data_IF_060372699819
#
_entry.id   IF_060372699819
#
_cell.length_a   1.000
_cell.length_b   1.000
_cell.length_c   1.000
_cell.angle_alpha   90.00
_cell.angle_beta   90.00
_cell.angle_gamma   90.00
#
_symmetry.space_group_name_H-M   'P 1'
#
loop_
_entity.id
_entity.type
_entity.pdbx_description
1 polymer ?
#
# COMPACT_ATOMS: atom_id res chain seq x y z
N UNK A 1 -12.12 2.81 18.77
CA UNK A 1 -10.49 2.82 17.50
C UNK A 1 -9.42 2.67 18.71
N UNK A 2 -7.83 2.27 17.96
CA UNK A 2 -7.07 1.57 18.92
C UNK A 2 -6.10 2.75 18.32
N UNK A 3 -5.10 2.59 19.40
CA UNK A 3 -4.12 3.90 19.19
C UNK A 3 -2.22 3.09 19.01
N UNK A 4 -2.64 1.54 19.03
CA UNK A 4 -1.58 0.76 19.03
C UNK A 4 -1.71 -0.98 18.26
N UNK A 5 -1.22 -0.85 17.58
CA UNK A 5 -1.14 -2.74 17.05
C UNK A 5 -0.75 -3.71 17.77
N UNK A 6 -0.17 -3.33 19.03
CA UNK A 6 -0.23 -4.01 20.54
C UNK A 6 -1.50 -4.45 20.91
N UNK A 7 -2.11 -3.12 20.97
CA UNK A 7 -3.35 -3.17 21.71
C UNK A 7 -4.26 -3.96 20.71
N UNK A 8 -4.13 -3.79 19.67
CA UNK A 8 -5.41 -4.82 18.80
C UNK A 8 -4.77 -6.37 18.89
N UNK A 9 -3.75 -6.30 18.90
CA UNK A 9 -3.48 -8.26 19.47
C UNK A 9 -3.69 -8.61 20.67
N UNK A 10 -3.72 -7.30 21.77
CA UNK A 10 -4.12 -7.77 23.16
C UNK A 10 -5.54 -8.40 23.51
N UNK A 11 -6.25 -7.41 22.70
CA UNK A 11 -8.03 -7.60 22.51
C UNK A 11 -8.16 -8.80 21.87
N UNK A 12 -7.57 -8.90 20.50
CA UNK A 12 -7.82 -10.06 19.17
C UNK A 12 -7.93 -11.51 20.57
N UNK A 13 -6.60 -11.84 21.38
CA UNK A 13 -6.31 -12.48 22.08
C UNK A 13 -7.31 -13.20 23.39
N UNK A 14 -7.20 -11.70 24.10
CA UNK A 14 -8.29 -11.52 25.38
C UNK A 14 -9.73 -11.64 25.14
N UNK A 15 -10.56 -11.42 23.98
CA UNK A 15 -11.50 -11.60 23.86
C UNK A 15 -12.14 -12.89 22.67
N UNK A 16 -10.92 -13.41 22.82
CA UNK A 16 -10.75 -14.41 21.21
C UNK A 16 -11.68 -14.14 20.17
N UNK A 17 -11.09 -12.86 19.38
CA UNK A 17 -12.05 -12.66 18.52
C UNK A 17 -10.74 -12.29 17.23
N UNK A 18 -11.47 -12.20 16.19
CA UNK A 18 -10.29 -12.25 15.10
C UNK A 18 -9.72 -10.49 14.69
N UNK A 19 -8.51 -10.64 14.18
CA UNK A 19 -8.71 -9.39 14.12
C UNK A 19 -9.51 -8.66 13.07
N UNK A 20 -9.66 -8.79 12.09
CA UNK A 20 -10.75 -8.11 10.73
C UNK A 20 -11.89 -8.30 11.64
N UNK A 21 -12.63 -9.26 12.23
CA UNK A 21 -14.33 -8.85 13.50
C UNK A 21 -13.35 -7.75 14.13
N UNK A 22 -12.78 -7.88 14.93
CA UNK A 22 -12.87 -6.59 15.76
C UNK A 22 -12.71 -5.29 15.22
N UNK A 23 -11.83 -4.71 13.87
CA UNK A 23 -12.09 -3.86 13.44
C UNK A 23 -13.29 -3.58 13.48
N UNK A 24 -14.15 -4.15 12.22
CA UNK A 24 -15.38 -4.35 11.89
C UNK A 24 -16.28 -3.98 12.81
N UNK A 25 -16.31 -4.84 14.20
CA UNK A 25 -17.09 -4.33 15.33
C UNK A 25 -16.59 -2.74 16.10
N UNK A 26 -15.46 -2.51 16.22
CA UNK A 26 -14.92 -0.73 16.28
C UNK A 26 -15.37 0.19 15.06
N UNK A 27 -15.33 -0.17 13.77
CA UNK A 27 -15.84 0.78 12.72
C UNK A 27 -16.66 1.15 12.61
N UNK A 28 -18.08 -0.12 13.04
CA UNK A 28 -19.60 -0.12 12.97
C UNK A 28 -19.91 0.71 13.96
N UNK A 29 -19.55 1.01 15.17
CA UNK A 29 -19.71 1.21 16.31
C UNK A 29 -19.24 2.88 16.57
N UNK A 30 -17.75 3.45 16.05
CA UNK A 30 -17.57 4.70 16.13
C UNK A 30 -18.53 5.47 14.68
N UNK A 31 -18.78 4.89 13.77
CA UNK A 31 -19.66 5.29 12.74
C UNK A 31 -21.20 5.52 13.01
N UNK A 32 -21.57 4.86 14.38
CA UNK A 32 -23.29 4.46 14.89
C UNK A 32 -23.86 3.67 13.45
N UNK A 33 -23.64 2.47 13.12
CA UNK A 33 -24.07 2.01 11.80
C UNK A 33 -23.79 0.59 12.60
N UNK A 34 -24.87 -0.54 11.88
CA UNK A 34 -24.90 -1.65 11.79
C UNK A 34 -23.52 -2.48 11.37
N UNK A 35 -23.23 -3.68 12.04
CA UNK A 35 -22.16 -4.52 11.58
C UNK A 35 -22.48 -4.73 9.67
N UNK A 36 -23.23 -4.78 9.57
CA UNK A 36 -23.94 -5.47 8.12
C UNK A 36 -23.93 -4.22 7.02
N UNK A 37 -24.33 -2.54 7.09
CA UNK A 37 -23.57 -1.45 7.13
C UNK A 37 -22.11 -1.43 6.75
N UNK A 38 -21.49 -1.47 7.90
CA UNK A 38 -19.84 -1.39 7.85
C UNK A 38 -19.04 -2.54 6.91
N UNK A 39 -19.87 -4.02 6.87
CA UNK A 39 -19.13 -4.66 5.39
C UNK A 39 -19.67 -4.21 4.02
N UNK A 40 -20.45 -3.82 4.34
CA UNK A 40 -21.46 -3.48 2.60
C UNK A 40 -20.18 -2.76 2.10
N UNK A 41 -20.06 -1.58 3.15
CA UNK A 41 -19.28 -0.12 2.10
C UNK A 41 -18.31 -0.60 2.32
N UNK A 42 -17.57 -1.96 2.57
CA UNK A 42 -16.11 -2.65 2.61
C UNK A 42 -16.60 -3.38 1.28
N UNK A 43 -17.47 -3.83 0.89
CA UNK A 43 -17.71 -4.49 -0.33
C UNK A 43 -17.29 -3.89 -1.49
N UNK A 44 -18.15 -2.55 -1.52
CA UNK A 44 -17.90 -1.79 -2.33
C UNK A 44 -16.46 -1.28 -2.84
N UNK A 45 -15.61 -1.40 -1.76
CA UNK A 45 -14.25 -0.36 -1.92
C UNK A 45 -13.71 -2.01 -2.34
N UNK A 46 -13.69 -3.10 -2.25
CA UNK A 46 -13.20 -4.00 -2.99
C UNK A 46 -13.82 -4.34 -4.06
N UNK A 47 -15.03 -4.18 -4.51
CA UNK A 47 -15.37 -3.94 -6.23
C UNK A 47 -14.32 -3.04 -6.62
N UNK A 48 -14.62 -1.91 -6.23
CA UNK A 48 -13.73 -0.89 -6.58
C UNK A 48 -12.37 -1.12 -7.17
N UNK A 49 -11.65 -1.76 -5.90
CA UNK A 49 -10.06 -2.37 -6.19
C UNK A 49 -10.09 -3.16 -7.62
N UNK A 50 -10.94 -3.98 -7.67
CA UNK A 50 -11.26 -5.01 -8.30
C UNK A 50 -11.31 -4.89 -9.68
N UNK A 51 -11.94 -3.42 -10.07
CA UNK A 51 -12.66 -2.99 -11.31
C UNK A 51 -11.19 -2.13 -11.75
N UNK A 52 -10.97 -1.08 -10.76
CA UNK A 52 -9.89 -0.36 -11.11
C UNK A 52 -8.27 -1.42 -11.60
N UNK A 53 -8.43 -2.74 -11.11
CA UNK A 53 -7.10 -3.53 -11.55
C UNK A 53 -7.79 -3.93 -12.87
N UNK A 54 -8.52 -4.44 -12.85
CA UNK A 54 -9.13 -5.02 -14.41
C UNK A 54 -9.54 -4.63 -15.14
N UNK A 55 -9.53 -2.81 -15.34
CA UNK A 55 -9.84 -1.88 -16.12
C UNK A 55 -8.67 -1.01 -16.94
N UNK A 56 -7.40 -1.94 -16.87
CA UNK A 56 -5.93 -0.84 -17.15
C UNK A 56 -6.58 -0.96 -18.96
N UNK A 57 -5.78 0.82 -19.18
CA UNK A 57 -6.00 0.52 -21.10
C UNK A 57 -4.19 1.30 -20.92
N UNK A 58 -3.59 0.11 -22.05
CA UNK A 58 -2.41 0.11 -22.50
C UNK A 58 -2.33 1.36 -23.29
N UNK A 59 -3.15 2.33 -23.93
CA UNK A 59 -3.10 3.03 -24.92
C UNK A 59 -3.32 4.36 -24.55
N UNK A 60 -3.60 4.31 -23.31
CA UNK A 60 -4.07 5.60 -22.09
C UNK A 60 -2.50 6.06 -21.91
N UNK A 61 -2.07 7.76 -22.02
CA UNK A 61 -1.11 8.20 -21.35
C UNK A 61 -2.15 9.61 -20.72
N UNK A 62 -0.90 9.58 -19.52
CA UNK A 62 -1.06 10.92 -18.75
C UNK A 62 -1.18 12.03 -19.36
N UNK A 63 -1.72 13.03 -18.67
CA UNK A 63 -1.54 13.94 -19.36
C UNK A 63 -0.25 15.12 -19.51
N UNK A 64 0.58 14.49 -18.68
CA UNK A 64 2.40 15.09 -18.89
C UNK A 64 2.98 14.13 -19.94
N UNK A 65 2.33 13.27 -20.60
CA UNK A 65 2.75 11.99 -21.53
C UNK A 65 4.18 11.28 -20.48
N UNK A 66 4.04 11.51 -19.31
CA UNK A 66 5.23 10.98 -18.77
C UNK A 66 5.33 9.35 -18.56
N UNK A 67 4.04 9.08 -18.38
CA UNK A 67 3.60 7.64 -17.90
C UNK A 67 2.65 7.04 -18.74
N UNK A 68 2.36 5.53 -18.63
CA UNK A 68 1.21 5.13 -19.41
C UNK A 68 1.77 4.39 -20.35
N UNK A 69 1.21 2.73 -20.54
CA UNK A 69 1.64 1.24 -21.27
C UNK A 69 3.05 0.72 -20.81
N UNK A 70 3.57 1.09 -19.53
CA UNK A 70 4.74 0.09 -18.90
C UNK A 70 3.82 -1.12 -18.06
N UNK A 71 2.69 -0.78 -17.88
CA UNK A 71 1.98 -2.13 -17.41
C UNK A 71 1.86 -3.15 -18.46
N UNK A 72 1.48 -2.64 -19.92
CA UNK A 72 1.47 -3.96 -21.09
C UNK A 72 2.59 -4.58 -21.32
N UNK A 73 3.57 -3.61 -21.34
CA UNK A 73 5.28 -3.87 -21.59
C UNK A 73 6.11 -5.33 -20.11
N UNK A 74 4.97 -4.51 -19.11
CA UNK A 74 5.50 -6.05 -17.83
C UNK A 74 4.43 -7.04 -18.29
N UNK A 75 3.50 -7.09 -18.88
CA UNK A 75 2.66 -7.99 -19.14
C UNK A 75 3.26 -8.78 -20.12
N UNK A 76 3.81 -7.92 -21.20
CA UNK A 76 4.05 -8.79 -22.51
C UNK A 76 5.49 -9.36 -21.88
N UNK A 77 6.50 -9.09 -21.18
CA UNK A 77 7.77 -9.56 -20.55
C UNK A 77 7.40 -11.00 -20.11
N UNK A 78 6.12 -10.76 -18.85
CA UNK A 78 5.64 -11.57 -18.45
C UNK A 78 5.19 -13.08 -19.02
N UNK A 79 4.43 -12.79 -20.17
CA UNK A 79 3.91 -13.92 -20.95
C UNK A 79 4.92 -14.29 -21.57
N UNK A 80 6.26 -13.62 -22.37
CA UNK A 80 7.37 -14.05 -22.97
C UNK A 80 8.30 -14.86 -22.25
N UNK A 81 8.68 -14.38 -21.28
CA UNK A 81 9.70 -14.89 -20.54
C UNK A 81 9.46 -15.40 -18.90
N UNK A 82 10.87 -15.97 -18.53
CA UNK A 82 10.53 -16.48 -17.32
C UNK A 82 11.11 -15.27 -16.40
N UNK A 83 10.20 -14.38 -15.34
CA UNK A 83 10.86 -13.64 -15.11
C UNK A 83 11.66 -13.99 -13.95
N UNK A 84 12.66 -13.64 -13.15
CA UNK A 84 13.64 -13.12 -12.43
C UNK A 84 13.15 -13.31 -11.16
N UNK A 85 11.56 -13.08 -10.73
CA UNK A 85 10.87 -12.76 -9.78
C UNK A 85 9.98 -13.87 -9.59
N UNK A 86 9.86 -14.84 -10.12
CA UNK A 86 8.93 -15.83 -10.68
C UNK A 86 7.32 -15.38 -11.17
N UNK A 87 6.70 -15.99 -11.51
CA UNK A 87 5.31 -15.67 -12.33
C UNK A 87 4.41 -14.62 -11.35
N UNK A 88 4.53 -15.66 -9.85
CA UNK A 88 3.22 -14.53 -9.25
C UNK A 88 3.64 -13.14 -8.69
N UNK A 89 5.28 -12.52 -8.50
CA UNK A 89 5.51 -11.74 -8.23
C UNK A 89 5.65 -11.04 -9.37
N UNK A 90 5.78 -11.68 -10.60
CA UNK A 90 5.11 -10.78 -11.87
C UNK A 90 4.18 -10.50 -12.00
N UNK A 91 3.17 -10.55 -11.81
CA UNK A 91 1.64 -10.56 -11.42
C UNK A 91 1.55 -9.32 -10.79
N UNK A 92 2.01 -9.52 -9.53
CA UNK A 92 1.88 -8.18 -8.34
C UNK A 92 3.04 -7.07 -8.87
N UNK A 93 4.10 -7.15 -9.80
CA UNK A 93 5.09 -5.74 -9.82
C UNK A 93 4.03 -5.28 -11.34
N UNK A 94 3.39 -6.19 -12.20
CA UNK A 94 2.60 -5.77 -13.66
C UNK A 94 1.41 -4.78 -12.60
N UNK A 95 0.66 -5.54 -12.07
CA UNK A 95 -0.59 -5.03 -10.91
C UNK A 95 -0.38 -3.37 -10.31
N UNK A 96 0.93 -3.55 -9.59
CA UNK A 96 1.55 -1.77 -9.13
C UNK A 96 1.64 -1.28 -10.48
N UNK A 97 2.18 -1.31 -11.51
CA UNK A 97 2.36 -0.61 -12.63
C UNK A 97 0.89 0.06 -13.42
N UNK A 98 0.09 -1.26 -13.34
CA UNK A 98 -0.93 -0.90 -14.36
C UNK A 98 -2.14 -0.12 -13.42
N UNK A 99 -1.81 -0.32 -11.75
CA UNK A 99 -3.27 0.55 -11.14
C UNK A 99 -2.78 2.36 -10.85
N UNK A 100 -0.98 2.15 -10.58
CA UNK A 100 -0.74 3.47 -10.69
C UNK A 100 -0.85 4.51 -12.24
N UNK A 101 -0.13 3.73 -13.22
CA UNK A 101 -0.48 4.52 -14.48
C UNK A 101 -2.14 4.50 -14.35
N UNK A 102 -3.15 4.41 -14.18
CA UNK A 102 -4.48 4.25 -14.14
C UNK A 102 -5.01 5.62 -13.66
N UNK A 103 -4.26 5.81 -12.28
CA UNK A 103 -4.23 6.51 -11.47
C UNK A 103 -3.80 7.91 -11.86
N UNK A 104 -2.55 7.89 -12.90
CA UNK A 104 -2.04 8.76 -13.22
C UNK A 104 -2.73 9.55 -14.57
N UNK A 105 -3.38 8.83 -15.52
CA UNK A 105 -4.33 8.91 -16.37
C UNK A 105 -5.92 8.98 -15.92
N UNK A 106 -5.87 9.25 -14.85
CA UNK A 106 -6.92 9.92 -14.23
C UNK A 106 -8.54 8.82 -14.50
N UNK A 107 -8.42 7.82 -14.17
CA UNK A 107 -9.01 6.76 -13.66
C UNK A 107 -9.46 6.62 -12.45
N UNK A 108 -10.58 5.96 -12.48
CA UNK A 108 -11.07 5.39 -11.12
C UNK A 108 -9.93 4.60 -10.38
N UNK A 109 -9.55 5.23 -8.47
CA UNK A 109 -8.82 3.97 -8.28
C UNK A 109 -9.34 3.75 -6.58
N UNK A 110 -8.63 3.13 -5.96
CA UNK A 110 -9.03 3.59 -4.74
C UNK A 110 -8.05 3.99 -4.00
N UNK A 111 -7.51 5.32 -3.38
CA UNK A 111 -6.74 5.71 -2.25
C UNK A 111 -6.35 4.77 -0.70
N UNK A 112 -5.45 4.00 -0.92
CA UNK A 112 -5.27 3.38 0.17
C UNK A 112 -3.64 3.38 0.46
N UNK A 113 -3.38 4.12 1.76
CA UNK A 113 -3.70 5.30 2.57
C UNK A 113 -4.34 6.38 1.13
N UNK A 114 -3.03 6.60 0.23
CA UNK A 114 -3.11 7.83 -0.38
C UNK A 114 -3.38 7.37 -2.13
N UNK A 115 -3.76 8.46 -3.10
CA UNK A 115 -3.52 8.03 -4.27
C UNK A 115 -2.28 7.69 -4.87
N UNK A 116 -1.08 8.47 -4.11
CA UNK A 116 0.36 8.00 -4.53
C UNK A 116 0.90 6.74 -4.05
N UNK A 117 0.43 5.70 -3.80
CA UNK A 117 0.30 4.57 -3.00
C UNK A 117 -0.83 3.91 -3.51
N UNK A 118 -1.80 3.96 -4.30
CA UNK A 118 -2.96 3.02 -4.78
C UNK A 118 -2.60 2.16 -5.35
N UNK A 119 -1.38 1.76 -5.76
CA UNK A 119 -0.88 0.67 -6.17
C UNK A 119 -0.93 -0.57 -5.70
N UNK A 120 -0.37 -0.38 -4.47
CA UNK A 120 0.15 -1.12 -3.87
C UNK A 120 -0.85 -2.54 -3.01
N UNK A 121 -2.36 -1.94 -2.38
CA UNK A 121 -3.22 -2.86 -2.46
C UNK A 121 -3.81 -3.42 -3.56
N UNK A 122 -3.64 -3.14 -4.18
CA UNK A 122 -4.55 -3.90 -5.62
C UNK A 122 -3.54 -4.55 -6.22
N UNK A 123 -2.03 -4.67 -6.07
CA UNK A 123 -0.91 -5.28 -6.78
C UNK A 123 -0.64 -6.64 -5.49
N UNK A 124 -0.91 -6.44 -4.86
CA UNK A 124 -0.99 -7.84 -3.75
C UNK A 124 -2.15 -8.60 -3.54
N UNK A 125 -3.22 -8.10 -3.21
CA UNK A 125 -4.35 -8.95 -3.56
C UNK A 125 -5.31 -9.57 -4.12
N UNK A 126 -5.08 -8.28 -5.56
CA UNK A 126 -6.17 -8.87 -6.87
C UNK A 126 -5.07 -10.47 -7.15
N UNK A 127 -3.80 -10.68 -7.47
CA UNK A 127 -2.98 -11.22 -8.10
C UNK A 127 -3.41 -13.06 -7.19
N UNK A 128 -3.29 -12.23 -5.44
CA UNK A 128 -3.50 -13.58 -4.74
C UNK A 128 -5.06 -13.62 -4.65
N UNK A 129 -6.02 -13.19 -4.90
CA UNK A 129 -7.42 -13.57 -5.09
C UNK A 129 -7.72 -14.60 -6.19
N UNK A 130 -6.69 -14.26 -7.57
CA UNK A 130 -7.37 -15.16 -9.04
C UNK A 130 -5.97 -16.09 -8.58
N UNK A 131 -5.28 -16.15 -8.22
CA UNK A 131 -3.79 -17.40 -7.79
C UNK A 131 -5.10 -18.51 -6.54
N UNK A 132 -5.49 -18.00 -5.44
CA UNK A 132 -5.74 -18.67 -4.50
C UNK A 132 -7.39 -18.78 -4.38
N UNK A 133 -7.73 -18.14 -5.15
CA UNK A 133 -9.53 -18.98 -5.52
C UNK A 133 -10.38 -18.41 -4.09
N UNK A 134 -9.56 -17.13 -3.65
CA UNK A 134 -10.27 -16.84 -2.14
C UNK A 134 -11.79 -16.18 -2.60
N UNK A 135 -12.56 -16.33 -2.08
CA UNK A 135 -14.15 -15.41 -1.31
C UNK A 135 -13.89 -14.15 -1.73
N UNK A 136 -14.46 -13.23 -1.59
CA UNK A 136 -14.78 -11.59 -1.60
C UNK A 136 -15.17 -11.35 -0.31
N UNK A 137 -15.90 -11.98 0.53
CA UNK A 137 -15.77 -11.92 1.70
C UNK A 137 -14.63 -12.00 2.81
N UNK A 138 -13.53 -13.18 2.30
CA UNK A 138 -12.25 -13.19 2.68
C UNK A 138 -11.57 -11.74 2.10
N UNK A 139 -11.59 -11.44 1.43
CA UNK A 139 -11.05 -10.38 0.75
C UNK A 139 -11.55 -8.97 1.41
N UNK A 140 -12.77 -8.99 1.73
CA UNK A 140 -13.16 -7.84 2.48
C UNK A 140 -13.05 -7.94 4.07
N UNK A 141 -13.07 -9.04 5.06
CA UNK A 141 -11.90 -8.99 5.77
C UNK A 141 -10.35 -8.66 5.74
N UNK A 142 -10.24 -9.38 4.51
CA UNK A 142 -8.50 -8.74 4.46
C UNK A 142 -8.32 -6.91 4.06
N UNK A 143 -9.20 -6.57 4.09
CA UNK A 143 -9.33 -5.01 3.65
C UNK A 143 -9.20 -4.52 5.19
N UNK A 144 -10.20 -5.00 5.64
CA UNK A 144 -10.58 -4.44 7.43
C UNK A 144 -9.55 -4.35 8.08
N UNK A 145 -8.26 -5.69 7.72
CA UNK A 145 -6.89 -5.81 8.73
C UNK A 145 -6.14 -4.96 8.13
N UNK A 146 -6.41 -4.69 6.86
CA UNK A 146 -5.34 -3.59 5.98
C UNK A 146 -5.52 -1.93 6.46
N UNK A 147 -6.97 -1.65 6.95
CA UNK A 147 -7.48 -0.74 7.21
C UNK A 147 -7.63 -0.15 8.89
N UNK A 148 -7.24 -1.76 10.19
CA UNK A 148 -7.23 -1.27 11.19
C UNK A 148 -5.39 -0.76 11.18
N UNK A 149 -4.57 -1.87 10.42
CA UNK A 149 -3.11 -1.29 10.27
C UNK A 149 -2.66 -0.04 9.72
N UNK A 150 -2.99 0.83 8.91
CA UNK A 150 -3.22 2.34 8.28
C UNK A 150 -3.81 3.22 9.20
N UNK A 151 -5.15 2.89 9.88
CA UNK A 151 -5.45 3.44 11.28
C UNK A 151 -4.17 4.09 12.10
N UNK A 152 -3.86 3.04 12.65
CA UNK A 152 -2.99 3.22 13.90
C UNK A 152 -1.86 3.85 13.38
N UNK A 153 -1.46 3.77 11.91
CA UNK A 153 -0.46 4.70 11.61
C UNK A 153 -0.83 6.14 11.07
N UNK A 154 -1.73 6.32 10.68
CA UNK A 154 -2.54 7.64 10.84
C UNK A 154 -2.63 8.12 12.16
N UNK A 155 -2.96 7.70 12.92
CA UNK A 155 -3.04 8.06 14.32
C UNK A 155 -1.66 8.41 15.14
N UNK A 156 -0.91 7.54 14.94
CA UNK A 156 0.51 7.70 15.69
C UNK A 156 1.80 8.34 14.97
N UNK A 157 1.79 8.18 13.06
CA UNK A 157 2.56 8.71 12.79
C UNK A 157 2.25 9.77 11.83
N UNK A 158 1.88 9.17 10.13
CA UNK A 158 1.59 10.16 9.34
C UNK A 158 1.04 9.52 8.06
N UNK A 159 0.32 9.45 7.12
CA UNK A 159 0.34 9.27 6.30
C UNK A 159 0.50 9.58 4.79
N UNK A 160 1.13 11.06 4.87
CA UNK A 160 1.42 11.78 4.01
C UNK A 160 2.68 12.09 3.54
N UNK A 161 2.96 12.39 2.07
CA UNK A 161 3.82 11.96 1.80
C UNK A 161 4.49 13.92 2.31
N UNK A 162 3.36 14.29 2.18
CA UNK A 162 3.69 16.58 2.63
C UNK A 162 3.68 16.69 3.86
N UNK A 163 4.04 15.37 4.74
CA UNK A 163 4.36 15.41 6.33
C UNK A 163 5.31 14.55 7.07
N UNK A 164 5.20 13.46 6.23
CA UNK A 164 6.31 12.33 6.44
C UNK A 164 7.22 11.61 5.45
N UNK A 165 6.98 12.21 3.98
CA UNK A 165 8.07 11.76 2.84
C UNK A 165 7.36 10.32 2.37
N UNK A 166 7.76 10.03 1.39
CA UNK A 166 7.22 8.91 1.00
C UNK A 166 7.10 7.07 1.45
N UNK A 167 7.90 7.48 2.62
CA UNK A 167 7.80 6.62 3.40
C UNK A 167 5.97 6.08 4.49
N UNK A 168 6.03 7.38 4.51
CA UNK A 168 4.60 7.58 4.74
C UNK A 168 3.39 6.98 4.19
N UNK A 169 3.57 7.55 2.97
CA UNK A 169 2.70 6.97 2.10
C UNK A 169 2.71 5.17 1.87
N UNK A 170 3.98 4.96 1.16
CA UNK A 170 4.69 3.50 0.63
C UNK A 170 4.57 2.69 1.82
N UNK A 171 5.38 3.07 2.62
CA UNK A 171 5.29 2.15 4.32
C UNK A 171 4.41 2.21 4.76
N UNK A 172 3.50 2.86 4.72
CA UNK A 172 1.61 2.14 5.49
C UNK A 172 1.21 1.65 4.55
N UNK A 173 1.13 1.54 3.02
CA UNK A 173 0.35 0.98 2.31
C UNK A 173 0.74 -0.20 2.12
N UNK A 174 2.54 -0.64 2.37
CA UNK A 174 3.28 -2.01 2.32
C UNK A 174 2.83 -2.44 3.77
N UNK A 175 2.99 -1.94 4.26
CA UNK A 175 2.67 -2.44 5.76
C UNK A 175 0.84 -3.11 5.76
N UNK A 176 0.12 -2.05 5.78
CA UNK A 176 -1.39 -2.17 5.64
C UNK A 176 -1.67 -3.58 4.37
N UNK A 177 -0.54 -3.68 3.14
CA UNK A 177 -0.77 -5.11 2.41
C UNK A 177 0.05 -6.35 2.88
N UNK A 178 1.04 -6.44 3.93
CA UNK A 178 1.88 -7.21 4.27
C UNK A 178 0.78 -8.34 5.37
N UNK A 179 0.47 -7.07 6.04
CA UNK A 179 -0.96 -7.55 7.05
C UNK A 179 -2.02 -8.36 6.59
N UNK A 180 -2.60 -7.67 5.42
CA UNK A 180 -3.53 -8.30 4.84
C UNK A 180 -3.13 -9.96 4.26
N UNK A 181 -2.13 -9.94 3.54
CA UNK A 181 -1.55 -11.25 3.19
C UNK A 181 -1.72 -12.57 3.75
N UNK A 182 -0.68 -11.57 5.29
CA UNK A 182 -0.75 -12.71 6.30
C UNK A 182 -1.76 -12.97 6.78
N UNK A 183 -3.12 -12.48 7.35
CA UNK A 183 -4.65 -13.08 7.43
C UNK A 183 -4.98 -13.54 6.43
N UNK A 184 -4.57 -13.64 5.12
CA UNK A 184 -5.12 -14.61 4.23
C UNK A 184 -4.59 -15.74 3.97
N UNK A 185 -3.68 -15.80 4.05
CA UNK A 185 -2.77 -17.42 4.90
C UNK A 185 -2.73 -17.49 6.01
N UNK A 186 -3.50 -17.56 6.78
CA UNK A 186 -3.80 -18.13 8.30
C UNK A 186 -3.06 -17.81 9.24
N UNK A 187 -2.23 -16.40 9.19
CA UNK A 187 -0.80 -15.82 9.97
C UNK A 187 -2.23 -15.46 11.31
N UNK A 188 -1.51 -15.40 12.10
CA UNK A 188 -1.82 -15.38 13.58
C UNK A 188 -1.86 -13.16 13.39
N UNK A 189 -2.76 -12.68 14.47
CA UNK A 189 -2.61 -11.24 14.56
C UNK A 189 -1.52 -10.75 14.93
N UNK A 190 -0.57 -11.50 15.77
CA UNK A 190 0.68 -11.13 16.03
C UNK A 190 2.06 -11.47 14.92
N UNK A 191 1.86 -12.31 14.28
CA UNK A 191 2.80 -11.80 12.97
C UNK A 191 1.97 -10.88 11.47
N UNK A 192 0.61 -10.70 11.45
CA UNK A 192 -0.31 -9.51 10.92
C UNK A 192 1.07 -8.22 11.26
N UNK A 193 0.60 -7.60 12.61
CA UNK A 193 1.43 -6.64 12.76
C UNK A 193 3.07 -6.86 12.98
N UNK A 194 3.82 -8.18 12.87
CA UNK A 194 5.27 -8.12 12.75
C UNK A 194 5.26 -7.60 11.53
N UNK A 195 4.23 -8.67 10.39
CA UNK A 195 4.46 -7.82 9.03
C UNK A 195 4.36 -6.57 8.35
N UNK A 196 3.77 -5.36 8.85
CA UNK A 196 3.51 -4.59 9.07
C UNK A 196 4.67 -3.68 9.26
N UNK A 197 5.74 -4.31 10.86
CA UNK A 197 6.49 -3.58 11.15
C UNK A 197 7.54 -3.71 10.34
N UNK A 198 7.90 -4.59 9.83
CA UNK A 198 9.07 -5.01 8.41
C UNK A 198 8.44 -4.42 7.43
N UNK A 199 7.96 -4.33 6.55
CA UNK A 199 7.34 -3.34 6.01
C UNK A 199 7.48 -1.54 5.72
N UNK A 200 7.02 -1.30 6.99
CA UNK A 200 7.29 0.32 7.06
C UNK A 200 9.03 0.40 7.32
N UNK A 201 9.79 -0.56 8.59
CA UNK A 201 11.40 -0.40 8.62
C UNK A 201 11.93 -0.60 7.37
N UNK A 202 11.77 -1.21 6.67
CA UNK A 202 12.07 -1.44 4.95
C UNK A 202 12.78 -0.27 3.98
N UNK A 203 11.42 0.75 4.53
CA UNK A 203 11.11 2.03 3.55
C UNK A 203 11.37 3.01 4.24
N UNK A 204 12.12 3.41 5.44
CA UNK A 204 12.50 4.45 6.78
C UNK A 204 13.67 5.43 5.97
N UNK A 205 13.39 6.48 5.53
CA UNK A 205 13.62 7.52 5.28
C UNK A 205 13.42 7.51 3.73
N UNK A 206 12.68 7.07 2.68
CA UNK A 206 12.27 7.18 1.84
C UNK A 206 11.57 8.57 1.52
N UNK A 207 11.93 9.53 0.93
CA UNK A 207 11.98 11.02 0.47
C UNK A 207 10.72 10.94 -0.82
N UNK A 208 9.93 11.68 -0.68
CA UNK A 208 9.20 12.51 -1.52
C UNK A 208 9.51 13.70 -2.12
N UNK A 209 9.42 13.11 -3.77
CA UNK A 209 10.75 13.63 -4.51
C UNK A 209 9.89 13.76 -5.79
N UNK A 210 8.61 13.89 -6.30
CA UNK A 210 7.76 13.79 -7.29
C UNK A 210 8.62 15.11 -8.17
N UNK A 211 8.65 14.81 -9.28
CA UNK A 211 9.09 15.40 -10.66
C UNK A 211 8.11 16.17 -11.42
N UNK A 212 8.20 17.23 -10.85
CA UNK A 212 7.10 18.50 -11.60
C UNK A 212 5.78 18.61 -10.52
N UNK A 213 6.20 18.13 -9.37
CA UNK A 213 4.69 18.00 -8.42
C UNK A 213 3.63 16.43 -9.11
N UNK A 214 4.41 16.13 -9.64
CA UNK A 214 3.16 15.41 -10.43
C UNK A 214 3.04 13.46 -9.62
N UNK A 215 2.03 12.97 -9.35
CA UNK A 215 1.92 11.76 -8.79
C UNK A 215 2.01 10.62 -10.13
N UNK A 216 3.25 10.84 -10.64
CA UNK A 216 3.84 10.25 -11.95
C UNK A 216 5.31 9.67 -11.64
N UNK A 217 6.70 10.61 -11.71
CA UNK A 217 7.62 9.88 -11.45
C UNK A 217 8.11 10.60 -10.22
N UNK A 218 8.62 10.01 -9.70
CA UNK A 218 8.79 7.88 -9.30
C UNK A 218 7.60 7.75 -9.04
N UNK A 219 6.57 8.17 -8.23
CA UNK A 219 5.38 7.35 -8.39
C UNK A 219 5.09 6.36 -8.62
N UNK A 220 4.80 5.84 -9.40
CA UNK A 220 4.09 4.91 -10.23
C UNK A 220 5.22 3.44 -9.65
N UNK A 221 6.55 3.94 -10.09
CA UNK A 221 7.61 2.55 -9.70
C UNK A 221 7.97 2.43 -8.31
N UNK A 222 7.67 3.53 -7.46
CA UNK A 222 7.61 3.24 -6.19
C UNK A 222 6.64 2.22 -5.52
N UNK A 223 5.39 2.39 -6.41
CA UNK A 223 4.03 1.13 -5.74
C UNK A 223 4.72 0.27 -6.46
N UNK A 224 5.45 -0.14 -7.01
CA UNK A 224 6.42 -1.30 -7.35
C UNK A 224 6.69 -1.93 -6.20
N UNK A 225 7.85 -1.14 -6.02
CA UNK A 225 8.65 -1.71 -4.58
C UNK A 225 7.77 -1.50 -3.21
N UNK A 226 6.94 -0.73 -3.13
CA UNK A 226 5.70 -0.83 -2.03
C UNK A 226 5.39 -2.66 -2.16
N UNK A 227 4.69 -2.74 -2.97
CA UNK A 227 4.42 -4.07 -3.11
C UNK A 227 4.93 -5.54 -2.65
N UNK A 228 5.81 -5.52 -3.66
CA UNK A 228 6.51 -6.33 -3.42
C UNK A 228 7.63 -6.32 -2.25
N UNK A 229 7.67 -5.09 -1.28
CA UNK A 229 8.11 -5.49 0.30
C UNK A 229 6.71 -5.92 0.98
N UNK A 230 5.66 -5.38 0.83
CA UNK A 230 4.62 -6.02 1.19
C UNK A 230 4.74 -7.20 1.36
N UNK A 231 4.49 -8.56 0.21
CA UNK A 231 4.89 -9.78 0.09
C UNK A 231 5.71 -10.31 0.28
N UNK A 232 7.46 -9.73 0.39
CA UNK A 232 8.71 -10.13 1.45
C UNK A 232 8.44 -10.51 3.05
N UNK A 233 7.75 -8.71 3.41
CA UNK A 233 7.36 -8.92 4.82
C UNK A 233 6.08 -9.98 5.15
N UNK A 234 5.47 -10.00 4.92
CA UNK A 234 4.68 -11.24 4.82
C UNK A 234 4.61 -12.68 4.92
N UNK A 235 5.71 -13.24 3.72
CA UNK A 235 6.52 -14.31 3.81
C UNK A 235 7.64 -14.49 4.91
N UNK A 236 8.11 -13.31 5.35
CA UNK A 236 9.26 -13.62 6.76
C UNK A 236 8.42 -13.67 7.90
N UNK A 237 7.28 -12.87 8.57
CA UNK A 237 6.45 -13.21 9.56
C UNK A 237 5.43 -14.38 9.15
N UNK A 238 5.09 -14.70 8.28
CA UNK A 238 4.83 -16.20 8.00
C UNK A 238 5.97 -17.67 8.47
N UNK A 239 6.77 -17.45 8.04
CA UNK A 239 8.09 -18.19 8.48
C UNK A 239 8.62 -18.40 9.65
N UNK A 240 7.82 -17.56 10.89
CA UNK A 240 7.82 -17.26 11.92
C UNK A 240 8.98 -16.24 11.69
N UNK A 241 9.58 -15.31 11.31
CA UNK A 241 11.09 -14.30 11.57
C UNK A 241 10.26 -13.03 12.25
N UNK A 242 10.97 -12.40 13.63
CA UNK A 242 9.90 -11.48 13.84
C UNK A 242 11.41 -10.38 14.23
N UNK A 243 10.33 -8.75 14.21
CA UNK A 243 11.31 -8.03 14.56
C UNK A 243 11.65 -7.71 16.05
N UNK A 244 13.03 -6.94 15.69
CA UNK A 244 13.54 -7.01 17.26
C UNK A 244 12.51 -5.29 17.99
N UNK A 245 12.12 -4.60 17.29
CA UNK A 245 12.12 -3.63 17.37
C UNK A 245 10.04 -3.64 17.08
N UNK A 246 9.57 -3.24 18.60
CA UNK A 246 8.25 -3.72 18.48
C UNK A 246 7.26 -2.91 17.40
N UNK A 247 6.76 -3.33 16.42
CA UNK A 247 6.10 -2.75 15.45
C UNK A 247 5.57 -1.23 15.82
N UNK A 248 5.01 -1.12 16.81
CA UNK A 248 4.36 0.37 17.46
C UNK A 248 5.77 1.60 17.34
N UNK A 249 6.77 1.12 18.14
CA UNK A 249 7.92 1.95 18.36
C UNK A 249 8.64 1.98 16.60
N UNK A 250 8.54 1.30 15.84
CA UNK A 250 8.66 1.11 14.36
C UNK A 250 8.07 2.14 13.79
N UNK A 251 6.69 2.66 13.90
CA UNK A 251 5.46 4.18 13.24
C UNK A 251 6.44 4.65 14.30
N UNK A 252 6.52 5.28 16.04
CA UNK A 252 7.33 6.18 16.15
C UNK A 252 8.36 6.67 15.28
N UNK A 253 9.55 5.74 15.03
CA UNK A 253 10.39 5.73 14.37
C UNK A 253 10.30 6.60 12.91
N UNK A 254 9.41 5.90 12.25
CA UNK A 254 8.35 6.58 10.74
C UNK A 254 8.43 7.82 11.08
N UNK A 255 8.06 8.13 12.54
CA UNK A 255 7.20 9.77 12.65
C UNK A 255 8.29 10.85 12.61
N UNK A 256 9.34 10.10 13.54
CA UNK A 256 10.69 10.54 13.50
C UNK A 256 11.58 11.03 12.96
N UNK A 257 12.01 9.91 12.00
CA UNK A 257 12.32 10.05 10.68
C UNK A 257 11.46 11.50 9.55
N UNK A 258 10.45 11.38 9.37
CA UNK A 258 9.80 11.93 8.23
C UNK A 258 9.84 13.38 9.12
N UNK A 259 10.17 13.73 11.21
CA UNK A 259 9.14 15.04 10.91
C UNK A 259 10.69 15.71 10.67
N UNK A 260 12.09 14.97 11.26
CA UNK A 260 13.32 15.29 11.02
C UNK A 260 13.41 15.05 9.29
N UNK A 261 13.02 14.58 8.08
CA UNK A 261 13.28 15.10 6.20
C UNK A 261 12.73 16.76 6.62
N UNK A 262 13.94 17.15 5.27
CA UNK A 262 14.18 18.93 5.23
C UNK A 262 12.72 19.04 4.16
N UNK A 263 12.23 19.86 4.71
CA UNK A 263 11.14 20.30 3.60
C UNK A 263 11.41 19.95 2.08
N UNK A 264 11.97 20.57 1.52
CA UNK A 264 12.46 19.79 0.32
C UNK A 264 12.33 18.53 -0.24
N UNK A 265 12.24 17.58 0.91
CA UNK A 265 11.76 15.98 0.17
C UNK A 265 10.98 15.94 0.86
N UNK A 266 10.00 16.50 1.20
CA UNK A 266 8.34 16.32 1.26
C UNK A 266 7.01 16.88 0.50
N UNK A 267 7.29 16.42 -0.49
CA UNK A 267 6.29 16.20 -1.74
C UNK A 267 6.28 18.02 -2.57
N UNK A 268 7.65 18.79 -2.00
CA UNK A 268 7.96 20.19 -2.67
C UNK A 268 7.98 20.35 -3.95
N UNK A 269 8.74 18.98 -5.20
CA UNK A 269 9.30 19.18 -6.12
C UNK A 269 11.02 19.78 -5.88
N UNK A 270 11.01 20.38 -4.78
CA UNK A 270 12.02 21.17 -4.54
C UNK A 270 13.94 20.24 -3.96
N UNK A 271 13.64 19.15 -4.29
CA UNK A 271 14.85 18.31 -3.67
C UNK A 271 14.98 16.91 -4.39
N UNK A 272 15.85 15.73 -4.81
CA UNK A 272 15.84 14.58 -5.14
C UNK A 272 15.64 14.82 -6.51
N UNK A 273 15.21 13.58 -6.89
CA UNK A 273 14.92 13.33 -9.05
C UNK A 273 14.01 15.08 -9.34
N UNK A 274 13.40 15.62 -8.30
CA UNK A 274 12.65 16.81 -8.93
C UNK A 274 13.88 17.79 -9.58
N UNK A 275 14.79 17.69 -9.29
CA UNK A 275 15.53 19.13 -9.22
C UNK A 275 17.26 18.32 -10.17
N UNK A 276 16.99 16.73 -10.21
CA UNK A 276 18.04 16.62 -11.41
C UNK A 276 17.85 17.57 -12.73
N UNK A 277 18.94 17.74 -13.70
CA UNK A 277 18.84 18.71 -14.75
C UNK A 277 17.77 17.71 -15.87
N UNK A 278 17.16 16.32 -15.71
CA UNK A 278 16.13 15.91 -16.87
C UNK A 278 14.90 16.24 -16.04
N UNK A 279 14.97 16.13 -14.48
CA UNK A 279 14.16 16.52 -13.73
C UNK A 279 13.00 17.92 -13.56
N UNK A 280 14.46 18.93 -14.01
CA UNK A 280 14.23 20.26 -14.63
C UNK A 280 13.47 20.31 -15.66
N UNK A 281 13.99 19.70 -16.63
CA UNK A 281 13.63 19.42 -18.31
C UNK A 281 12.23 19.52 -18.35
N UNK A 282 11.52 18.12 -17.60
CA UNK A 282 10.53 17.26 -17.80
C UNK A 282 9.91 18.39 -17.26
N UNK A 283 9.62 19.39 -15.60
CA UNK A 283 9.14 20.42 -15.06
C UNK A 283 8.87 21.35 -16.59
N UNK A 284 9.69 21.71 -17.16
CA UNK A 284 9.56 23.11 -18.14
C UNK A 284 8.43 22.42 -19.29
N UNK A 285 8.84 21.33 -19.65
CA UNK A 285 8.03 20.62 -20.75
C UNK A 285 6.36 20.71 -20.38
N UNK A 286 6.20 20.38 -18.82
CA UNK A 286 4.50 19.93 -18.83
C UNK A 286 3.96 20.79 -18.08
N UNK A 287 4.55 22.17 -18.16
CA UNK A 287 3.96 23.42 -17.71
C UNK A 287 3.14 23.84 -18.63
#
# INVERSE_FOLDING_TARGET
MYDSLEEIVSVCENEKISFPDLIIREDAADADITIEEEIGKMQVMWQAILDGARNYDPNLKSRSGLVGGDGYKMQTYRESNTTICGDYMGRVIQAAIETSESNACMKRIVAAPTAGSCGVLPAVLVPFYDEYKVSDDEMVKALFVAAGVGEVVARRASISGAEGGCQAEMGTAAAMGAAALVYLKGGSPMQMITASGMAIQNLLGLVCDPVAGLVEVPCVKRNVIGAVNACSAADVALAGITVRIPPDQIIDAMKDVGDSLNSRFKETARGGLAITPEGIKIRELVK
#
